data_IF_078594499836
#
_entry.id   IF_078594499836
#
_cell.length_a   1.000
_cell.length_b   1.000
_cell.length_c   1.000
_cell.angle_alpha   90.00
_cell.angle_beta   90.00
_cell.angle_gamma   90.00
#
_symmetry.space_group_name_H-M   'P 1'
#
loop_
_entity.id
_entity.type
_entity.pdbx_description
1 polymer ?
#
# COMPACT_ATOMS: atom_id res chain seq x y z
N UNK A 1 8.36 23.30 84.88
CA UNK A 1 9.15 22.49 84.23
C UNK A 1 9.09 21.56 83.30
N UNK A 2 8.69 21.51 81.85
CA UNK A 2 8.71 22.25 80.86
C UNK A 2 8.64 21.60 79.71
N UNK A 3 8.32 22.35 78.54
CA UNK A 3 7.83 21.72 76.94
C UNK A 3 8.17 20.27 76.48
N UNK A 4 7.37 19.56 75.57
CA UNK A 4 7.21 20.11 74.14
C UNK A 4 6.10 19.53 73.95
N UNK A 5 5.69 20.65 72.93
CA UNK A 5 4.65 20.59 72.09
C UNK A 5 4.97 20.98 70.51
N UNK A 6 4.48 20.07 69.20
CA UNK A 6 4.47 20.34 67.98
C UNK A 6 4.88 18.80 67.17
N UNK A 7 4.17 18.81 66.46
CA UNK A 7 4.34 18.90 64.91
C UNK A 7 3.48 17.27 63.88
N UNK A 8 2.19 17.66 63.74
CA UNK A 8 1.86 16.90 62.42
C UNK A 8 0.72 17.63 62.15
N UNK A 9 0.68 18.84 61.11
CA UNK A 9 -0.08 19.44 60.28
C UNK A 9 0.74 20.09 58.75
N UNK A 10 1.36 18.84 57.87
CA UNK A 10 1.66 19.66 56.83
C UNK A 10 2.07 18.53 55.47
N UNK A 11 1.34 17.34 55.87
CA UNK A 11 0.92 16.25 54.72
C UNK A 11 -0.13 16.59 53.60
N UNK A 12 -0.89 17.75 54.57
CA UNK A 12 -2.05 17.85 53.35
C UNK A 12 -2.22 18.70 52.65
N UNK A 13 -1.34 19.91 52.53
CA UNK A 13 -0.95 20.82 51.77
C UNK A 13 0.03 20.92 50.60
N UNK A 14 0.94 19.59 50.67
CA UNK A 14 1.73 19.37 49.53
C UNK A 14 0.80 18.29 48.52
N UNK A 15 -0.14 17.80 48.63
CA UNK A 15 -0.62 16.76 47.48
C UNK A 15 -1.80 17.46 47.07
N UNK A 16 -2.16 18.69 47.40
CA UNK A 16 -3.01 19.82 46.94
C UNK A 16 -2.21 20.47 46.02
N UNK A 17 -0.91 21.32 46.41
CA UNK A 17 -0.34 21.61 45.58
C UNK A 17 0.62 21.09 44.31
N UNK A 18 0.61 19.92 44.52
CA UNK A 18 1.26 19.31 43.12
C UNK A 18 0.31 18.75 42.30
N UNK A 19 -0.98 18.17 43.03
CA UNK A 19 -2.21 18.76 41.54
C UNK A 19 -2.24 19.66 41.47
N UNK A 20 -2.23 20.87 41.82
CA UNK A 20 -2.95 22.14 41.10
C UNK A 20 -1.63 22.42 40.01
N UNK A 21 -0.58 22.42 40.32
CA UNK A 21 0.86 22.66 39.10
C UNK A 21 0.68 21.72 38.17
N UNK A 22 0.33 20.12 38.60
CA UNK A 22 0.05 19.08 37.48
C UNK A 22 -1.37 19.45 36.47
N UNK A 23 -2.25 19.63 37.04
CA UNK A 23 -3.26 20.25 36.28
C UNK A 23 -3.30 21.39 34.88
N UNK A 24 -2.30 22.49 36.00
CA UNK A 24 -1.75 23.91 35.04
C UNK A 24 -1.12 23.25 33.80
N UNK A 25 0.08 22.28 34.08
CA UNK A 25 1.09 21.73 32.90
C UNK A 25 0.31 21.32 32.07
N UNK A 26 -0.92 20.58 32.47
CA UNK A 26 -2.19 19.56 31.24
C UNK A 26 -2.67 20.74 30.63
N UNK A 27 -2.98 21.74 31.45
CA UNK A 27 -3.66 22.94 30.48
C UNK A 27 -2.73 23.88 29.48
N UNK A 28 -1.56 24.20 30.00
CA UNK A 28 -0.97 24.82 28.93
C UNK A 28 -0.47 23.98 27.50
N UNK A 29 -0.24 22.66 27.86
CA UNK A 29 0.09 21.38 26.81
C UNK A 29 -1.58 21.52 25.49
N UNK A 30 -2.22 21.31 26.16
CA UNK A 30 -3.37 21.10 25.75
C UNK A 30 -3.77 22.84 24.86
N UNK A 31 -3.70 23.90 25.39
CA UNK A 31 -3.35 24.99 24.74
C UNK A 31 -2.92 25.28 23.41
N UNK A 32 -1.67 24.23 23.69
CA UNK A 32 -0.56 25.05 22.54
C UNK A 32 -0.84 23.74 21.19
N UNK A 33 -1.45 22.53 21.95
CA UNK A 33 -1.67 21.59 20.70
C UNK A 33 -2.85 22.14 20.30
N UNK A 34 -4.35 22.39 20.72
CA UNK A 34 -4.98 23.53 20.10
C UNK A 34 -4.49 24.58 19.20
N UNK A 35 -3.64 25.15 19.54
CA UNK A 35 -3.06 26.29 18.72
C UNK A 35 -2.73 25.86 17.57
N UNK A 36 -1.38 24.57 18.00
CA UNK A 36 -0.89 23.67 16.54
C UNK A 36 -2.55 23.69 15.57
N UNK A 37 -3.24 23.01 16.01
CA UNK A 37 -4.14 22.76 15.81
C UNK A 37 -5.24 23.56 14.73
N UNK A 38 -4.91 24.77 15.25
CA UNK A 38 -5.68 25.79 14.84
C UNK A 38 -4.93 27.16 14.14
N UNK A 39 -3.80 27.00 14.32
CA UNK A 39 -2.71 28.38 13.64
C UNK A 39 -2.28 27.51 12.28
N UNK A 40 -1.86 26.49 12.52
CA UNK A 40 -1.02 25.64 11.25
C UNK A 40 -1.94 25.98 9.80
N UNK A 41 -1.08 26.42 9.06
CA UNK A 41 -1.77 25.84 7.63
C UNK A 41 -1.43 24.90 7.05
N UNK A 42 -0.78 24.27 7.79
CA UNK A 42 -0.66 22.94 7.76
C UNK A 42 -1.24 21.27 8.06
N UNK A 43 -2.24 21.93 9.13
CA UNK A 43 -3.19 21.18 9.19
C UNK A 43 -4.04 20.91 8.37
N UNK A 44 -4.23 19.32 7.37
CA UNK A 44 -5.39 19.70 6.16
C UNK A 44 -6.83 18.95 6.54
N UNK A 45 -6.67 18.58 8.05
CA UNK A 45 -7.96 17.88 8.48
C UNK A 45 -9.69 18.73 9.20
N UNK A 46 -10.24 19.61 7.88
CA UNK A 46 -10.65 20.60 7.96
C UNK A 46 -12.01 20.46 8.73
N UNK A 47 -12.05 19.42 9.18
CA UNK A 47 -12.64 18.56 10.12
C UNK A 47 -13.04 19.66 11.72
N UNK A 48 -11.91 19.86 12.29
CA UNK A 48 -10.91 20.54 13.40
C UNK A 48 -11.37 22.17 12.94
N UNK A 49 -11.69 22.55 11.59
CA UNK A 49 -11.41 24.06 11.49
C UNK A 49 -13.45 24.97 11.16
N UNK A 50 -14.39 24.05 11.40
CA UNK A 50 -15.62 24.02 11.62
C UNK A 50 -16.65 23.62 12.64
N UNK A 51 -16.67 24.53 13.16
CA UNK A 51 -17.40 24.87 14.40
C UNK A 51 -17.54 23.58 15.88
N UNK A 52 -16.19 23.17 15.95
CA UNK A 52 -16.03 22.50 17.28
C UNK A 52 -15.83 22.92 18.21
N UNK A 53 -16.58 22.96 18.92
CA UNK A 53 -16.38 23.48 20.68
C UNK A 53 -15.00 22.99 21.17
N UNK A 54 -14.32 23.98 21.68
CA UNK A 54 -13.25 24.09 22.28
C UNK A 54 -13.22 22.70 23.25
N UNK A 55 -14.50 22.52 23.86
CA UNK A 55 -14.37 20.92 24.81
C UNK A 55 -14.35 20.01 24.04
N UNK A 56 -14.71 20.14 22.83
CA UNK A 56 -14.56 19.07 22.31
C UNK A 56 -13.67 18.54 21.57
N UNK A 57 -12.58 19.74 21.35
CA UNK A 57 -11.34 19.27 21.40
C UNK A 57 -10.33 19.24 22.82
N UNK A 58 -10.87 19.59 23.76
CA UNK A 58 -9.86 19.25 25.05
C UNK A 58 -10.50 17.79 25.24
N UNK A 59 -11.70 17.17 24.95
CA UNK A 59 -11.89 15.56 25.09
C UNK A 59 -10.83 14.86 24.06
N UNK A 60 -10.50 15.11 23.02
CA UNK A 60 -9.82 14.15 22.21
C UNK A 60 -8.21 14.83 23.28
N UNK A 61 -7.62 15.79 23.13
CA UNK A 61 -6.54 15.63 23.95
C UNK A 61 -6.19 15.23 25.22
N UNK A 62 -7.32 15.27 25.90
CA UNK A 62 -7.62 14.39 27.44
C UNK A 62 -7.09 12.87 27.32
N UNK A 63 -8.14 12.58 26.31
CA UNK A 63 -8.15 11.17 25.92
C UNK A 63 -7.03 10.80 25.48
N UNK A 64 -6.05 11.17 24.28
CA UNK A 64 -5.31 10.66 23.60
C UNK A 64 -3.96 10.66 25.00
N UNK A 65 -4.20 11.50 25.74
CA UNK A 65 -3.12 11.81 27.00
C UNK A 65 -3.10 10.54 27.95
N UNK A 66 -4.69 10.33 28.65
CA UNK A 66 -5.63 9.18 29.42
C UNK A 66 -5.20 7.83 28.60
N UNK A 67 -5.25 7.72 27.16
CA UNK A 67 -5.96 6.97 26.97
C UNK A 67 -4.25 5.91 26.70
N UNK A 68 -4.71 4.46 26.92
CA UNK A 68 -3.29 3.32 26.63
C UNK A 68 -3.84 2.51 25.29
N UNK A 69 -5.02 2.39 24.85
CA UNK A 69 -5.48 1.77 23.68
C UNK A 69 -5.74 2.53 22.34
N UNK A 70 -5.49 2.42 21.13
CA UNK A 70 -5.63 2.84 20.14
C UNK A 70 -7.35 2.76 19.64
N UNK A 71 -7.69 1.85 20.01
CA UNK A 71 -9.37 1.55 19.87
C UNK A 71 -10.18 2.55 20.14
N UNK A 72 -9.84 3.23 21.61
CA UNK A 72 -10.62 4.06 22.23
C UNK A 72 -10.41 5.39 21.49
N UNK A 73 -8.96 5.65 20.98
CA UNK A 73 -8.97 6.97 20.01
C UNK A 73 -9.49 6.83 18.74
N UNK A 74 -9.59 5.76 18.07
CA UNK A 74 -10.66 6.05 16.68
C UNK A 74 -11.56 6.16 17.38
N UNK A 75 -12.55 5.60 17.94
CA UNK A 75 -14.28 6.07 18.37
C UNK A 75 -14.17 7.34 18.86
N UNK A 76 -13.22 8.19 19.66
CA UNK A 76 -13.44 9.31 20.14
C UNK A 76 -13.25 10.07 18.81
N UNK A 77 -12.10 9.93 18.11
CA UNK A 77 -12.23 10.80 16.78
C UNK A 77 -13.17 10.60 15.70
N UNK A 78 -14.00 9.60 15.43
CA UNK A 78 -15.17 9.65 14.81
C UNK A 78 -16.05 10.29 15.45
N UNK A 79 -16.45 10.18 16.87
CA UNK A 79 -17.80 11.23 17.31
C UNK A 79 -17.33 12.45 17.15
N UNK A 80 -15.67 12.87 17.49
CA UNK A 80 -16.19 14.63 17.17
C UNK A 80 -16.12 14.73 15.69
N UNK A 81 -15.60 13.74 14.72
CA UNK A 81 -16.17 14.28 12.88
C UNK A 81 -17.58 14.29 13.11
N UNK A 82 -18.00 13.25 13.37
CA UNK A 82 -19.51 13.86 13.29
C UNK A 82 -20.07 14.64 14.07
N UNK A 83 -19.57 15.40 15.54
CA UNK A 83 -20.01 16.36 16.04
C UNK A 83 -21.65 16.53 16.77
N UNK A 84 -21.99 15.15 17.10
CA UNK A 84 -23.53 14.79 17.37
C UNK A 84 -24.51 14.92 16.27
N UNK A 85 -24.16 15.01 14.75
CA UNK A 85 -24.29 14.42 13.98
C UNK A 85 -25.07 13.00 13.94
N UNK A 86 -26.38 12.26 12.98
CA UNK A 86 -26.23 11.07 12.41
C UNK A 86 -25.75 10.58 11.37
N UNK A 87 -25.19 11.60 10.56
CA UNK A 87 -25.34 11.01 9.09
C UNK A 87 -24.48 12.52 8.92
N UNK A 88 -23.25 12.66 7.72
CA UNK A 88 -22.36 13.35 7.15
C UNK A 88 -22.22 12.76 5.62
N UNK A 89 -22.65 13.64 4.55
CA UNK A 89 -22.89 13.55 3.48
C UNK A 89 -21.26 13.07 3.08
N UNK A 90 -21.26 12.13 1.65
CA UNK A 90 -20.33 11.23 1.11
C UNK A 90 -18.92 12.05 0.67
N UNK A 91 -19.46 12.83 0.11
CA UNK A 91 -18.24 14.26 -0.21
C UNK A 91 -17.56 15.08 1.01
N UNK A 92 -18.21 15.07 1.98
CA UNK A 92 -16.92 15.30 3.57
C UNK A 92 -16.27 14.01 3.78
N UNK A 93 -16.80 12.66 3.81
CA UNK A 93 -15.69 11.78 3.89
C UNK A 93 -15.12 11.38 2.79
N UNK A 94 -15.09 11.57 1.57
CA UNK A 94 -13.70 11.61 0.63
C UNK A 94 -12.94 12.78 1.04
N UNK A 95 -13.31 13.75 1.39
CA UNK A 95 -12.39 14.75 1.92
C UNK A 95 -11.47 15.00 2.85
N UNK A 96 -12.44 13.86 4.30
CA UNK A 96 -11.83 13.25 5.16
C UNK A 96 -10.53 12.07 4.73
N UNK A 97 -10.36 11.44 3.66
CA UNK A 97 -9.87 10.65 3.51
C UNK A 97 -8.48 11.30 2.72
N UNK A 98 -9.16 12.04 1.77
CA UNK A 98 -7.92 13.06 1.34
C UNK A 98 -7.11 13.82 2.71
N UNK A 99 -7.25 14.35 3.33
CA UNK A 99 -7.13 15.32 4.11
C UNK A 99 -6.05 14.26 5.32
N UNK A 100 -6.53 13.18 5.76
CA UNK A 100 -5.38 12.14 6.12
C UNK A 100 -4.60 11.60 5.63
N UNK A 101 -4.80 11.16 4.03
CA UNK A 101 -3.53 11.29 3.20
C UNK A 101 -2.09 12.17 2.56
N UNK A 102 -3.13 13.29 3.05
CA UNK A 102 -2.25 14.46 2.84
C UNK A 102 -1.34 14.54 4.38
N UNK A 103 -2.16 14.57 5.39
CA UNK A 103 -1.53 14.61 6.55
C UNK A 103 -0.25 13.38 6.82
N UNK A 104 -0.65 12.12 6.37
CA UNK A 104 0.41 11.36 6.96
C UNK A 104 1.32 11.01 5.55
N UNK A 105 1.66 11.54 4.76
CA UNK A 105 2.09 11.72 2.86
C UNK A 105 3.09 12.97 3.68
N UNK A 106 2.85 14.21 4.26
CA UNK A 106 3.37 15.60 4.99
C UNK A 106 4.56 14.40 5.80
N UNK A 107 4.41 13.70 7.14
CA UNK A 107 4.51 13.07 7.91
C UNK A 107 5.52 12.18 7.72
N UNK A 108 5.47 11.45 6.63
CA UNK A 108 6.51 10.55 5.98
C UNK A 108 7.48 11.18 5.41
N UNK A 109 7.06 12.41 4.97
CA UNK A 109 7.97 13.31 3.50
C UNK A 109 9.03 14.23 4.30
N UNK A 110 8.56 14.57 5.70
CA UNK A 110 9.32 15.50 6.82
C UNK A 110 10.37 15.86 5.92
N UNK A 111 11.12 16.34 4.75
CA UNK A 111 12.11 16.92 4.79
C UNK A 111 12.10 18.03 3.24
N UNK A 112 11.02 17.48 2.71
CA UNK A 112 11.24 18.18 1.13
C UNK A 112 9.62 18.51 1.01
N UNK A 113 9.08 19.84 1.61
CA UNK A 113 7.78 20.46 1.30
C UNK A 113 7.73 21.10 0.12
N UNK A 114 8.65 21.20 -0.52
CA UNK A 114 8.41 21.31 -2.23
C UNK A 114 8.07 20.47 -3.47
N UNK A 115 8.43 18.90 -2.71
CA UNK A 115 8.07 17.96 -3.42
C UNK A 115 6.67 17.85 -3.00
N UNK A 116 5.94 17.75 -1.80
CA UNK A 116 4.82 17.60 -1.60
C UNK A 116 3.74 18.78 -2.21
N UNK A 117 4.17 19.74 -2.93
CA UNK A 117 2.91 20.71 -3.56
C UNK A 117 3.12 20.29 -5.38
N UNK A 118 3.63 19.46 -5.47
CA UNK A 118 3.35 18.61 -6.87
C UNK A 118 2.88 17.35 -6.85
N UNK A 119 2.71 16.54 -5.75
CA UNK A 119 1.15 15.50 -5.56
C UNK A 119 0.35 15.84 -6.19
N UNK A 120 -0.11 15.07 -7.13
CA UNK A 120 -1.31 15.03 -7.71
C UNK A 120 -2.02 13.62 -6.82
N UNK A 121 -3.03 13.72 -6.15
CA UNK A 121 -3.60 13.09 -5.80
C UNK A 121 -5.11 12.76 -6.29
N UNK A 122 -5.24 11.02 -6.38
CA UNK A 122 -6.13 10.38 -7.10
C UNK A 122 -7.53 10.66 -6.49
N UNK A 123 -8.27 11.53 -6.77
CA UNK A 123 -9.77 11.78 -6.09
C UNK A 123 -11.18 10.33 -6.54
N UNK A 124 -10.64 9.52 -7.42
CA UNK A 124 -11.21 8.74 -7.81
C UNK A 124 -10.95 7.08 -6.76
N UNK A 125 -9.91 7.20 -6.53
CA UNK A 125 -9.23 6.38 -5.20
C UNK A 125 -10.06 6.59 -3.53
N UNK A 126 -10.09 8.09 -3.60
CA UNK A 126 -10.68 8.57 -2.28
C UNK A 126 -12.59 8.14 -2.37
N UNK A 127 -12.69 8.54 -3.75
CA UNK A 127 -14.22 8.08 -4.06
C UNK A 127 -14.54 6.84 -3.91
N UNK A 128 -13.75 5.63 -4.02
CA UNK A 128 -13.81 4.14 -3.96
C UNK A 128 -13.47 3.85 -2.58
N UNK A 129 -13.14 4.11 -1.62
CA UNK A 129 -13.37 4.11 -0.41
C UNK A 129 -14.34 4.28 0.22
N UNK A 130 -14.62 5.54 -0.16
CA UNK A 130 -15.99 6.50 0.04
C UNK A 130 -17.31 5.64 -0.09
N UNK A 131 -17.48 5.03 -1.12
CA UNK A 131 -18.13 4.13 -1.79
C UNK A 131 -18.26 2.43 -1.05
N UNK A 132 -17.24 2.30 -0.81
CA UNK A 132 -17.17 0.61 0.34
C UNK A 132 -17.62 0.73 0.99
N UNK A 133 -17.92 2.24 2.21
CA UNK A 133 -18.30 2.31 3.50
C UNK A 133 -19.84 1.65 3.48
N UNK A 134 -20.69 2.39 2.51
CA UNK A 134 -21.70 1.31 2.01
C UNK A 134 -22.33 0.81 0.85
N UNK A 135 -22.25 -0.28 0.66
CA UNK A 135 -22.78 -0.89 -0.74
C UNK A 135 -23.72 -0.74 -1.59
N UNK A 136 -25.03 0.02 -0.75
CA UNK A 136 -26.32 0.73 -1.35
C UNK A 136 -25.83 2.21 -1.58
N UNK A 137 -25.47 2.37 -3.22
CA UNK A 137 -25.26 3.95 -3.51
C UNK A 137 -26.02 4.61 -3.30
N UNK A 138 -27.84 4.11 -2.87
CA UNK A 138 -28.91 5.18 -2.58
C UNK A 138 -28.85 6.09 -1.46
N UNK A 139 -27.96 6.05 -0.36
CA UNK A 139 -27.94 7.32 0.59
C UNK A 139 -26.45 8.05 0.15
N UNK A 140 -27.10 9.54 0.31
CA UNK A 140 -26.02 10.28 -0.16
C UNK A 140 -25.34 10.91 1.14
N UNK A 141 -25.37 10.09 2.24
CA UNK A 141 -24.71 10.25 3.81
C UNK A 141 -24.95 9.40 4.17
N UNK A 142 -23.44 9.00 5.15
CA UNK A 142 -22.94 8.05 5.39
C UNK A 142 -23.47 8.13 7.27
N UNK A 143 -24.09 7.26 7.72
CA UNK A 143 -24.18 6.92 9.22
C UNK A 143 -22.75 6.46 9.71
N UNK A 144 -22.91 7.21 11.64
CA UNK A 144 -21.38 6.72 12.32
C UNK A 144 -20.96 6.05 12.22
N UNK A 145 -22.00 4.43 13.04
CA UNK A 145 -22.48 3.45 12.73
C UNK A 145 -21.19 2.64 12.28
N UNK A 146 -21.96 2.68 10.77
CA UNK A 146 -21.38 2.26 9.69
C UNK A 146 -20.19 2.47 8.95
N UNK A 147 -19.51 4.07 9.13
CA UNK A 147 -18.25 4.47 9.32
C UNK A 147 -17.40 3.92 10.54
N UNK A 148 -17.77 4.09 11.58
CA UNK A 148 -17.12 3.55 12.55
C UNK A 148 -16.80 1.69 12.55
N UNK A 149 -17.76 0.74 11.92
CA UNK A 149 -17.49 -0.62 11.68
C UNK A 149 -16.97 -0.73 10.51
N UNK A 150 -16.66 0.10 9.60
CA UNK A 150 -16.04 -0.24 8.27
C UNK A 150 -14.53 0.21 8.54
N UNK A 151 -14.40 1.38 9.33
CA UNK A 151 -12.98 2.11 9.29
C UNK A 151 -12.03 0.45 10.41
N UNK A 152 -12.90 -0.19 11.31
CA UNK A 152 -12.07 -0.92 12.00
C UNK A 152 -11.86 -2.15 11.38
N UNK A 153 -12.45 -2.95 10.27
CA UNK A 153 -12.59 -3.89 9.89
C UNK A 153 -12.01 -3.67 8.55
N UNK A 154 -11.67 -2.59 7.38
CA UNK A 154 -11.09 -2.65 6.45
C UNK A 154 -10.11 -1.25 6.33
N UNK A 155 -10.07 -0.12 7.39
CA UNK A 155 -8.73 0.38 7.72
C UNK A 155 -8.60 0.94 9.22
N UNK A 156 -7.68 -0.56 9.81
CA UNK A 156 -7.88 0.31 11.26
C UNK A 156 -6.90 1.41 11.42
N UNK A 157 -5.71 1.75 10.95
CA UNK A 157 -5.02 2.58 10.56
C UNK A 157 -4.82 3.91 10.69
N UNK A 158 -5.86 3.93 10.03
CA UNK A 158 -6.18 5.77 9.40
C UNK A 158 -5.92 6.71 10.31
N UNK A 159 -6.00 6.62 11.71
CA UNK A 159 -5.85 7.87 12.43
C UNK A 159 -4.49 7.56 13.11
N UNK A 160 -4.07 6.41 12.83
CA UNK A 160 -2.80 5.96 13.52
C UNK A 160 -1.51 6.76 13.52
N UNK A 161 -0.89 7.49 12.55
CA UNK A 161 -0.18 8.41 12.29
C UNK A 161 -0.45 10.23 12.93
N UNK A 162 -1.59 9.82 12.91
CA UNK A 162 -1.95 11.49 13.85
C UNK A 162 -2.24 10.83 15.28
N UNK A 163 -2.68 9.84 15.64
CA UNK A 163 -2.19 9.31 17.03
C UNK A 163 -1.23 9.83 17.38
N UNK A 164 -0.28 9.16 17.10
CA UNK A 164 1.45 8.89 17.13
C UNK A 164 1.76 10.39 17.00
N UNK A 165 1.63 11.51 15.96
CA UNK A 165 1.72 12.92 16.17
C UNK A 165 1.30 13.37 17.37
N UNK A 166 0.17 13.39 17.70
CA UNK A 166 0.01 13.89 18.64
C UNK A 166 0.40 13.40 20.34
N UNK A 167 0.98 12.27 20.79
CA UNK A 167 1.66 11.56 21.29
C UNK A 167 2.54 12.52 21.90
N UNK A 168 3.43 12.44 19.99
CA UNK A 168 4.86 13.18 20.22
C UNK A 168 4.73 14.59 20.52
N UNK A 169 3.71 15.44 20.20
CA UNK A 169 3.64 16.51 20.49
C UNK A 169 3.53 17.05 21.95
N UNK A 170 2.59 16.08 22.26
CA UNK A 170 1.96 16.30 24.12
C UNK A 170 3.13 15.80 25.17
N UNK A 171 4.19 15.19 24.59
CA UNK A 171 5.22 14.14 25.40
C UNK A 171 6.57 15.80 25.59
N UNK A 172 6.76 16.38 24.57
CA UNK A 172 7.49 17.72 24.33
C UNK A 172 8.04 18.48 25.27
N UNK A 173 7.51 18.25 26.11
CA UNK A 173 7.28 19.43 27.60
C UNK A 173 8.44 18.85 28.63
N UNK A 174 8.90 17.97 28.52
CA UNK A 174 9.51 17.52 29.48
C UNK A 174 11.42 17.06 29.16
N UNK A 175 11.62 17.96 28.00
CA UNK A 175 13.24 17.82 27.93
C UNK A 175 13.44 19.59 27.12
N UNK A 176 13.25 20.63 27.84
CA UNK A 176 14.53 21.67 27.74
C UNK A 176 15.91 21.07 28.26
N UNK A 177 16.63 20.34 27.48
CA UNK A 177 17.97 20.40 27.35
C UNK A 177 18.61 18.85 26.39
N UNK A 178 19.22 19.57 25.65
CA UNK A 178 20.13 18.47 24.70
C UNK A 178 19.53 18.24 23.31
N UNK A 179 19.17 19.53 21.98
CA UNK A 179 18.95 19.13 21.01
C UNK A 179 20.73 19.19 20.34
N UNK A 180 20.95 18.32 20.42
CA UNK A 180 21.82 17.89 19.45
C UNK A 180 22.03 16.77 18.95
N UNK A 181 22.24 15.93 18.21
CA UNK A 181 22.20 14.47 17.83
C UNK A 181 20.20 13.84 17.35
N UNK A 182 20.46 13.73 16.08
CA UNK A 182 19.65 12.82 15.21
C UNK A 182 20.07 13.79 13.44
N UNK A 183 20.83 14.23 13.31
CA UNK A 183 21.37 14.39 11.77
C UNK A 183 21.95 12.84 11.52
N UNK A 184 21.39 12.42 11.53
CA UNK A 184 21.82 10.83 11.18
C UNK A 184 21.80 11.21 9.35
N UNK A 185 22.71 11.49 8.96
CA UNK A 185 22.80 11.00 7.10
C UNK A 185 21.64 11.24 6.55
N UNK A 186 21.85 12.62 6.01
CA UNK A 186 21.11 12.97 4.70
C UNK A 186 21.79 12.22 3.45
N UNK A 187 21.48 10.93 3.39
CA UNK A 187 22.29 10.09 2.14
C UNK A 187 21.03 10.57 0.68
N UNK A 188 21.58 10.55 0.23
CA UNK A 188 20.61 11.02 -1.28
C UNK A 188 19.30 10.37 -1.42
N UNK A 189 18.73 10.23 -0.40
CA UNK A 189 17.25 9.72 -0.40
C UNK A 189 16.55 10.21 -1.93
N UNK A 190 16.33 9.40 -3.11
CA UNK A 190 15.26 9.88 -4.09
C UNK A 190 14.29 9.36 -3.50
N UNK A 191 13.22 10.05 -4.04
CA UNK A 191 11.76 9.65 -4.16
C UNK A 191 11.52 8.61 -5.06
N UNK A 192 10.68 7.76 -4.63
CA UNK A 192 10.38 6.64 -5.49
C UNK A 192 9.52 7.06 -7.05
N UNK A 193 10.19 7.16 -8.19
CA UNK A 193 9.42 7.10 -9.32
C UNK A 193 7.93 6.27 -9.55
N UNK A 194 7.34 7.12 -8.97
CA UNK A 194 5.49 6.73 -9.33
C UNK A 194 5.63 6.73 -10.78
N UNK A 195 4.49 6.28 -11.32
CA UNK A 195 3.96 6.21 -12.95
C UNK A 195 1.98 6.72 -12.86
N UNK A 196 2.01 6.77 -14.02
CA UNK A 196 0.23 7.27 -13.63
C UNK A 196 -0.68 5.88 -12.93
N UNK A 197 -0.55 4.61 -13.19
CA UNK A 197 -1.14 4.00 -12.44
C UNK A 197 -0.65 3.44 -10.96
N UNK A 198 0.08 3.28 -10.58
CA UNK A 198 0.95 3.81 -8.64
C UNK A 198 1.29 5.13 -8.96
N UNK A 199 0.58 5.61 -7.82
CA UNK A 199 -0.03 7.01 -7.40
C UNK A 199 0.40 7.18 -5.87
N UNK A 200 1.10 8.50 -5.35
CA UNK A 200 0.95 8.43 -3.76
C UNK A 200 -0.04 8.26 -3.32
N UNK A 201 -1.42 8.30 -3.71
CA UNK A 201 -2.83 7.66 -3.15
C UNK A 201 -2.75 6.73 -2.86
N UNK A 202 -2.73 5.29 -3.82
CA UNK A 202 -2.05 4.18 -3.72
C UNK A 202 -1.20 3.75 -2.79
N UNK A 203 0.04 4.23 -2.83
CA UNK A 203 0.87 3.85 -1.77
C UNK A 203 0.65 3.95 -0.24
N UNK A 204 -0.26 5.32 -0.42
CA UNK A 204 -1.19 5.67 1.14
C UNK A 204 -2.18 4.46 1.36
N UNK A 205 -2.85 3.98 0.41
CA UNK A 205 -3.89 2.92 0.38
C UNK A 205 -4.20 1.66 0.69
N UNK A 206 -2.11 1.38 0.31
CA UNK A 206 -1.75 -0.18 0.10
C UNK A 206 -0.79 -0.54 1.51
N UNK A 207 -0.22 1.05 1.85
CA UNK A 207 0.58 0.14 3.07
C UNK A 207 0.00 0.80 4.20
N UNK A 208 -1.28 1.02 4.50
CA UNK A 208 -2.24 0.44 5.44
C UNK A 208 -2.84 -0.61 5.42
N UNK A 209 -3.34 -1.44 4.26
CA UNK A 209 -3.83 -2.41 4.08
C UNK A 209 -3.11 -3.40 3.68
N UNK A 210 -2.15 -3.79 2.63
CA UNK A 210 -1.24 -4.57 2.68
C UNK A 210 -0.46 -5.52 4.14
N UNK A 211 -0.15 -6.64 3.99
CA UNK A 211 1.24 -7.22 4.89
C UNK A 211 2.26 -6.68 5.13
N UNK A 212 2.71 -6.77 6.25
CA UNK A 212 3.96 -6.14 6.31
C UNK A 212 5.59 -6.75 5.71
N UNK A 213 5.58 -7.70 4.93
CA UNK A 213 5.87 -8.52 4.05
C UNK A 213 6.15 -7.61 2.81
N UNK A 214 5.29 -7.21 2.43
CA UNK A 214 5.54 -5.94 1.58
C UNK A 214 5.85 -4.77 1.56
N UNK A 215 5.78 -4.71 2.93
CA UNK A 215 6.31 -2.51 3.37
C UNK A 215 7.59 -3.22 4.05
N UNK A 216 8.24 -3.62 4.46
CA UNK A 216 9.99 -4.24 4.78
C UNK A 216 10.61 -5.14 4.63
N UNK A 217 12.15 -5.11 4.08
CA UNK A 217 12.65 -6.30 3.67
C UNK A 217 13.02 -7.29 4.82
N UNK A 218 13.50 -6.22 6.01
CA UNK A 218 14.18 -6.64 7.02
C UNK A 218 13.32 -6.34 8.67
N UNK A 219 11.99 -6.63 8.19
CA UNK A 219 11.27 -6.53 9.75
C UNK A 219 11.62 -5.33 10.74
N UNK A 220 12.28 -4.53 10.23
CA UNK A 220 12.85 -3.12 10.73
C UNK A 220 12.04 -2.03 11.01
N UNK A 221 11.26 -1.88 10.11
CA UNK A 221 10.17 -1.06 10.17
C UNK A 221 8.81 -1.00 11.15
N UNK A 222 9.29 -0.89 12.30
CA UNK A 222 7.87 -0.62 13.38
C UNK A 222 6.92 -0.45 13.50
N UNK A 223 7.05 0.96 12.69
CA UNK A 223 5.75 2.35 12.94
C UNK A 223 4.87 2.08 11.32
N UNK A 224 3.81 2.70 11.29
CA UNK A 224 3.72 3.05 9.93
C UNK A 224 4.27 3.63 9.27
N UNK A 225 4.28 4.89 10.15
CA UNK A 225 4.90 5.91 9.39
C UNK A 225 6.29 5.17 8.69
N UNK A 226 6.98 4.59 9.40
CA UNK A 226 8.60 4.05 9.31
C UNK A 226 8.32 3.14 7.53
N UNK A 227 7.34 2.34 7.92
CA UNK A 227 6.74 1.90 6.49
C UNK A 227 6.26 2.81 5.17
N UNK A 228 5.93 3.50 5.38
CA UNK A 228 5.40 4.80 4.49
C UNK A 228 6.76 5.18 3.70
N UNK A 229 7.44 5.61 4.64
CA UNK A 229 8.68 6.49 4.33
C UNK A 229 9.42 5.63 3.45
N UNK A 230 9.97 4.30 4.02
CA UNK A 230 10.77 3.03 3.79
C UNK A 230 10.17 3.45 1.96
N UNK A 231 9.28 2.51 1.89
CA UNK A 231 8.62 2.22 0.41
C UNK A 231 9.02 3.72 -0.28
N UNK A 232 8.46 4.98 0.44
CA UNK A 232 8.60 5.89 -0.33
C UNK A 232 9.90 6.65 -0.98
N UNK A 233 10.86 6.88 0.19
CA UNK A 233 12.24 7.30 0.05
C UNK A 233 13.80 6.05 -0.26
N UNK A 234 13.49 4.85 0.58
CA UNK A 234 14.74 3.79 0.29
C UNK A 234 14.37 2.79 -1.21
N UNK A 235 13.06 3.12 -1.99
CA UNK A 235 13.25 2.35 -3.21
C UNK A 235 12.93 0.52 -2.79
N UNK A 236 12.43 0.76 -1.77
CA UNK A 236 11.78 -0.90 -1.44
C UNK A 236 11.34 -1.52 -2.11
N UNK A 237 10.73 -0.81 -3.34
CA UNK A 237 9.63 -1.07 -4.55
C UNK A 237 10.64 -0.61 -5.72
N UNK A 238 10.68 -1.84 -6.19
CA UNK A 238 11.67 -1.77 -7.57
C UNK A 238 9.94 -2.02 -8.77
N UNK A 239 10.39 -0.93 -9.61
CA UNK A 239 9.50 -1.10 -10.99
C UNK A 239 10.00 -2.33 -12.04
N UNK A 240 9.24 -3.59 -12.25
CA UNK A 240 9.54 -4.39 -12.81
C UNK A 240 9.19 -4.72 -14.12
N UNK A 241 8.08 -4.18 -14.70
CA UNK A 241 7.25 -4.23 -15.36
C UNK A 241 6.18 -3.16 -15.85
N UNK A 242 6.01 -2.50 -16.70
CA UNK A 242 4.70 -1.74 -17.02
C UNK A 242 4.45 -1.86 -18.49
N UNK A 243 3.06 -2.56 -18.69
CA UNK A 243 2.83 -2.82 -19.76
C UNK A 243 2.67 -1.46 -21.20
N UNK A 244 2.61 -0.03 -21.09
CA UNK A 244 2.78 1.12 -21.50
C UNK A 244 3.93 1.03 -22.05
N UNK A 245 5.45 0.90 -21.03
CA UNK A 245 6.69 0.86 -21.89
C UNK A 245 6.76 -0.53 -22.21
N UNK A 246 6.85 -1.77 -21.44
CA UNK A 246 7.28 -3.06 -22.24
C UNK A 246 6.56 -3.88 -22.93
N UNK A 247 5.26 -3.16 -23.20
CA UNK A 247 4.56 -3.69 -23.82
C UNK A 247 3.81 -4.85 -24.07
N UNK A 248 1.80 -5.09 -24.04
CA UNK A 248 1.45 -6.05 -23.53
C UNK A 248 1.37 -7.29 -23.39
N UNK A 249 2.07 -8.13 -23.99
CA UNK A 249 2.27 -9.52 -24.00
C UNK A 249 2.67 -10.29 -22.92
N UNK A 250 1.58 -11.62 -23.05
CA UNK A 250 2.06 -12.59 -21.96
C UNK A 250 3.69 -12.95 -21.68
N UNK A 251 4.68 -12.90 -23.24
CA UNK A 251 5.36 -13.29 -23.23
C UNK A 251 6.77 -12.12 -22.39
N UNK A 252 6.43 -10.88 -23.14
CA UNK A 252 6.77 -9.67 -22.07
C UNK A 252 6.53 -9.60 -20.52
N UNK A 253 5.75 -9.95 -20.46
CA UNK A 253 5.18 -10.41 -18.65
C UNK A 253 5.90 -11.29 -17.89
N UNK A 254 5.51 -12.51 -18.87
CA UNK A 254 6.57 -13.34 -18.26
C UNK A 254 8.66 -13.25 -17.76
N UNK A 255 8.69 -12.76 -18.76
CA UNK A 255 10.28 -12.04 -18.96
C UNK A 255 10.87 -10.85 -18.17
N UNK A 256 9.73 -10.30 -17.72
CA UNK A 256 9.99 -9.50 -16.78
C UNK A 256 9.74 -9.64 -15.21
N UNK A 257 9.22 -11.07 -14.91
CA UNK A 257 8.45 -11.31 -13.94
C UNK A 257 9.09 -13.02 -12.91
N UNK A 258 9.13 -13.66 -14.09
CA UNK A 258 9.84 -14.91 -13.65
C UNK A 258 11.35 -15.32 -13.49
N UNK A 259 11.82 -15.30 -12.08
CA UNK A 259 13.01 -15.41 -11.45
C UNK A 259 12.82 -14.25 -10.82
N UNK A 260 12.12 -13.73 -10.55
CA UNK A 260 11.83 -12.66 -9.27
C UNK A 260 12.08 -13.08 -8.16
N UNK A 261 12.85 -13.77 -6.78
CA UNK A 261 12.69 -14.74 -5.93
C UNK A 261 12.55 -13.64 -4.87
N UNK A 262 11.51 -13.06 -4.84
CA UNK A 262 11.37 -12.48 -4.21
C UNK A 262 9.50 -11.28 -3.97
N UNK A 263 8.92 -10.95 -3.14
CA UNK A 263 7.12 -10.67 -3.08
C UNK A 263 7.55 -9.86 -4.34
N UNK A 264 5.42 -9.71 -4.77
CA UNK A 264 5.79 -8.82 -6.19
C UNK A 264 4.24 -8.47 -5.73
N UNK A 265 4.16 -6.89 -6.13
CA UNK A 265 2.77 -6.10 -6.48
C UNK A 265 2.12 -6.17 -7.81
N UNK A 266 1.11 -6.64 -8.08
CA UNK A 266 0.53 -6.58 -9.50
C UNK A 266 -1.05 -5.71 -9.66
N UNK A 267 -0.76 -4.55 -10.37
CA UNK A 267 -1.88 -3.29 -10.78
C UNK A 267 -2.21 -4.03 -11.97
N UNK A 268 -3.42 -4.20 -12.17
CA UNK A 268 -4.41 -4.73 -13.40
C UNK A 268 -5.47 -3.47 -13.32
N UNK A 269 -5.12 -2.46 -14.64
CA UNK A 269 -6.35 -1.47 -14.50
C UNK A 269 -6.92 -2.15 -16.09
N UNK A 270 -8.35 -2.20 -15.59
CA UNK A 270 -9.49 -2.45 -16.76
C UNK A 270 -10.18 -1.63 -17.20
N UNK A 271 -11.01 -1.06 -18.59
CA UNK A 271 -11.04 -0.73 -19.69
C UNK A 271 -12.48 0.01 -18.73
N UNK A 272 -13.04 -1.38 -17.87
CA UNK A 272 -14.09 -0.72 -17.23
C UNK A 272 -14.06 0.60 -15.91
N UNK A 273 -12.76 1.23 -15.96
CA UNK A 273 -12.48 1.77 -15.06
C UNK A 273 -11.95 1.09 -13.23
N UNK A 274 -11.89 -0.42 -13.42
CA UNK A 274 -11.49 -1.23 -12.22
C UNK A 274 -9.94 -1.37 -12.41
N UNK A 275 -9.89 -1.37 -10.96
CA UNK A 275 -8.50 -1.32 -10.62
C UNK A 275 -7.85 -2.67 -9.72
N UNK A 276 -7.30 -3.82 -10.22
CA UNK A 276 -6.95 -4.62 -8.92
C UNK A 276 -5.62 -4.54 -8.74
N UNK A 277 -5.57 -5.13 -7.83
CA UNK A 277 -4.07 -5.12 -6.86
C UNK A 277 -3.81 -6.67 -6.31
N UNK A 278 -2.85 -7.33 -6.72
CA UNK A 278 -2.29 -8.80 -6.90
C UNK A 278 -1.15 -8.66 -6.10
N UNK A 279 -0.91 -8.61 -4.40
CA UNK A 279 0.50 -9.29 -3.51
C UNK A 279 0.55 -10.75 -3.54
N UNK A 280 1.56 -10.98 -4.44
CA UNK A 280 2.28 -12.39 -4.34
C UNK A 280 3.63 -12.63 -3.71
N UNK A 281 3.57 -13.25 -2.26
CA UNK A 281 4.66 -13.83 -1.63
C UNK A 281 5.52 -14.64 -2.11
N UNK A 282 5.53 -15.38 -2.75
CA UNK A 282 5.65 -16.18 -3.33
C UNK A 282 6.64 -16.34 -5.21
N UNK A 283 7.51 -16.79 -5.94
CA UNK A 283 8.36 -16.47 -6.70
C UNK A 283 6.81 -16.88 -7.77
N UNK A 284 6.71 -15.80 -8.82
CA UNK A 284 5.77 -15.95 -9.91
C UNK A 284 6.84 -17.39 -10.92
N UNK A 285 5.28 -18.47 -10.95
CA UNK A 285 6.01 -19.27 -11.81
C UNK A 285 4.25 -19.75 -12.69
N UNK A 286 4.82 -20.95 -13.94
CA UNK A 286 4.11 -21.66 -14.42
C UNK A 286 3.92 -22.68 -13.49
N UNK A 287 2.58 -23.09 -13.12
CA UNK A 287 2.27 -24.35 -12.26
C UNK A 287 1.15 -25.04 -12.62
N UNK A 288 1.05 -26.40 -12.64
CA UNK A 288 -0.36 -26.73 -12.70
C UNK A 288 -1.11 -26.77 -11.55
N UNK A 289 -1.03 -26.26 -10.22
CA UNK A 289 -1.69 -26.45 -9.29
C UNK A 289 -1.80 -24.87 -8.61
N UNK A 290 -2.82 -24.43 -8.12
CA UNK A 290 -2.77 -22.89 -7.54
C UNK A 290 -1.39 -23.05 -6.35
N UNK A 291 -0.95 -21.85 -6.04
CA UNK A 291 0.26 -21.63 -5.41
C UNK A 291 -0.32 -20.26 -4.82
N UNK A 292 1.00 -19.61 -4.20
CA UNK A 292 0.69 -18.29 -3.26
C UNK A 292 1.34 -18.66 -2.12
N UNK A 293 1.64 -18.21 -0.70
CA UNK A 293 1.52 -18.48 0.60
C UNK A 293 0.57 -17.67 1.30
N UNK A 294 0.65 -17.65 2.30
CA UNK A 294 -0.31 -17.17 3.52
C UNK A 294 -0.70 -15.73 3.50
N UNK A 295 0.45 -14.90 2.79
CA UNK A 295 0.11 -13.72 3.01
C UNK A 295 -0.11 -12.99 1.10
N UNK A 296 -0.28 -13.77 0.58
CA UNK A 296 -0.82 -13.57 -1.08
C UNK A 296 -2.26 -12.74 -0.73
N UNK A 297 -2.70 -11.77 -1.47
CA UNK A 297 -3.73 -11.40 -1.32
C UNK A 297 -4.39 -10.47 -2.78
N UNK A 298 -5.68 -10.70 -3.27
CA UNK A 298 -6.11 -9.67 -4.18
C UNK A 298 -7.02 -8.56 -3.32
N UNK A 299 -6.79 -6.89 -3.60
CA UNK A 299 -7.76 -6.20 -3.55
C UNK A 299 -8.44 -5.46 -4.72
N UNK A 300 -9.53 -5.02 -4.82
CA UNK A 300 -10.40 -3.97 -5.82
C UNK A 300 -10.46 -2.93 -5.06
N UNK A 301 -8.99 -1.50 -6.19
CA UNK A 301 -9.32 -0.80 -5.50
C UNK A 301 -10.07 0.37 -5.89
N UNK A 302 -10.98 -0.01 -7.10
CA UNK A 302 -11.70 0.98 -8.29
C UNK A 302 -12.46 -0.05 -8.39
N UNK A 303 -14.28 0.57 -8.47
CA UNK A 303 -14.81 1.43 -8.70
C UNK A 303 -14.83 1.48 -6.77
N UNK A 304 -14.79 0.46 -6.38
CA UNK A 304 -14.92 0.23 -4.30
C UNK A 304 -13.43 -0.55 -4.29
N UNK A 305 -13.22 -0.35 -2.83
CA UNK A 305 -12.01 -0.32 -2.14
C UNK A 305 -13.26 -1.62 -1.80
N UNK A 306 -12.25 -2.69 -2.08
CA UNK A 306 -12.24 -3.80 -1.07
C UNK A 306 -11.26 -4.75 -0.92
N UNK A 307 -11.05 -6.02 0.21
CA UNK A 307 -10.04 -6.92 0.23
C UNK A 307 -10.70 -8.00 -0.37
N UNK A 308 -10.54 -8.64 -1.61
CA UNK A 308 -11.63 -9.76 -2.52
C UNK A 308 -11.09 -10.72 -1.79
N UNK A 309 -9.31 -11.21 -2.17
CA UNK A 309 -9.07 -12.62 -0.82
C UNK A 309 -8.20 -12.75 -0.47
N UNK A 310 -7.97 -12.95 0.50
CA UNK A 310 -6.41 -13.43 1.32
C UNK A 310 -6.29 -14.99 1.47
N UNK A 311 -5.22 -15.40 1.30
CA UNK A 311 -4.24 -16.46 1.90
C UNK A 311 -3.82 -17.55 0.80
N UNK A 312 -3.43 -19.11 0.68
CA UNK A 312 -2.54 -19.91 0.64
C UNK A 312 -3.47 -19.82 -0.80
N UNK A 313 -2.71 -20.45 -2.10
CA UNK A 313 -3.36 -21.06 -3.18
C UNK A 313 -3.98 -20.41 -4.25
N UNK A 314 -4.16 -18.76 -4.27
CA UNK A 314 -5.09 -18.11 -4.90
C UNK A 314 -4.63 -17.90 -6.09
N UNK A 315 -3.25 -18.25 -6.36
CA UNK A 315 -2.65 -17.36 -7.74
C UNK A 315 -2.83 -19.21 -8.53
N UNK A 316 -3.31 -19.36 -10.12
CA UNK A 316 -2.77 -20.16 -10.65
C UNK A 316 -2.63 -19.55 -12.20
N UNK A 317 -1.45 -19.70 -12.66
CA UNK A 317 -0.82 -19.72 -13.85
C UNK A 317 -0.30 -20.61 -14.84
N UNK A 318 -1.08 -21.06 -15.99
CA UNK A 318 -1.24 -21.59 -16.84
C UNK A 318 -1.17 -21.06 -18.77
N UNK A 319 0.17 -21.23 -19.28
CA UNK A 319 0.51 -20.72 -20.58
C UNK A 319 0.72 -21.61 -21.77
N UNK A 320 1.08 -22.77 -21.32
CA UNK A 320 2.07 -23.84 -22.01
C UNK A 320 1.46 -25.18 -21.97
N UNK A 321 1.09 -25.77 -20.81
CA UNK A 321 0.08 -26.95 -20.62
C UNK A 321 -1.38 -26.75 -21.15
N UNK A 322 -1.32 -28.33 -22.65
CA UNK A 322 -2.54 -28.37 -22.92
C UNK A 322 -3.31 -29.20 -22.09
N UNK A 323 -4.38 -28.61 -21.88
CA UNK A 323 -5.24 -30.08 -21.07
C UNK A 323 -5.62 -30.12 -19.41
N UNK A 324 -5.63 -28.62 -19.12
CA UNK A 324 -5.33 -28.27 -17.95
C UNK A 324 -5.79 -26.73 -18.08
N UNK A 325 -7.37 -26.34 -18.33
CA UNK A 325 -8.27 -25.12 -18.38
C UNK A 325 -7.50 -24.60 -19.65
N UNK A 326 -8.41 -23.18 -19.08
CA UNK A 326 -8.02 -22.42 -20.56
C UNK A 326 -6.59 -21.71 -20.08
N UNK A 327 -5.83 -21.36 -20.96
CA UNK A 327 -4.44 -20.56 -20.81
C UNK A 327 -4.53 -19.11 -20.59
N UNK A 328 -4.03 -18.75 -19.25
CA UNK A 328 -3.67 -17.26 -18.23
C UNK A 328 -3.34 -17.54 -17.07
N UNK A 329 -4.02 -16.35 -16.33
CA UNK A 329 -3.68 -16.08 -14.94
C UNK A 329 -4.96 -15.87 -14.66
N UNK A 330 -5.07 -17.14 -13.55
CA UNK A 330 -6.00 -17.19 -12.77
C UNK A 330 -5.95 -16.61 -11.45
N UNK A 331 -6.80 -16.12 -10.66
CA UNK A 331 -6.93 -15.58 -9.35
C UNK A 331 -8.42 -16.18 -8.39
N UNK A 332 -8.46 -17.00 -7.65
CA UNK A 332 -8.88 -17.98 -6.89
C UNK A 332 -8.89 -19.08 -5.81
N UNK A 333 -9.61 -19.39 -5.73
CA UNK A 333 -9.20 -20.93 -4.77
C UNK A 333 -9.20 -22.38 -5.87
N UNK A 334 -10.29 -21.95 -6.57
CA UNK A 334 -10.76 -22.87 -7.85
C UNK A 334 -10.98 -22.70 -9.01
N UNK A 335 -10.86 -22.78 -9.93
CA UNK A 335 -10.70 -22.58 -11.49
C UNK A 335 -12.55 -22.59 -11.96
N UNK A 336 -13.39 -22.94 -10.60
CA UNK A 336 -14.69 -22.91 -11.17
C UNK A 336 -14.75 -21.70 -10.08
N UNK A 337 -14.60 -20.81 -9.39
CA UNK A 337 -14.79 -20.15 -8.66
C UNK A 337 -13.49 -18.58 -8.68
N UNK A 338 -13.14 -18.07 -9.32
CA UNK A 338 -12.31 -17.32 -10.10
C UNK A 338 -13.09 -15.80 -9.30
N UNK A 339 -12.29 -15.17 -8.93
CA UNK A 339 -12.33 -13.42 -8.86
C UNK A 339 -11.72 -12.66 -9.85
N UNK A 340 -10.34 -13.30 -10.39
CA UNK A 340 -9.74 -12.60 -11.75
C UNK A 340 -9.40 -13.37 -12.62
N UNK A 341 -9.79 -13.24 -13.64
CA UNK A 341 -9.44 -14.61 -15.21
C UNK A 341 -8.92 -13.43 -15.87
N UNK A 342 -7.41 -13.58 -16.09
CA UNK A 342 -6.88 -12.75 -17.52
C UNK A 342 -6.43 -13.82 -18.53
N UNK A 343 -7.12 -14.18 -19.79
CA UNK A 343 -6.87 -14.91 -20.79
C UNK A 343 -5.66 -14.80 -20.69
N UNK A 344 -4.82 -16.15 -22.11
CA UNK A 344 -3.73 -16.30 -22.53
C UNK A 344 -3.13 -15.20 -23.06
N UNK A 345 -3.80 -14.25 -24.01
CA UNK A 345 -3.49 -13.07 -24.77
C UNK A 345 -2.99 -11.78 -23.81
N UNK A 346 -3.62 -11.85 -22.75
CA UNK A 346 -3.51 -10.93 -21.88
C UNK A 346 -4.71 -9.56 -22.25
N UNK A 347 -5.35 -9.83 -23.00
CA UNK A 347 -6.42 -8.90 -23.71
C UNK A 347 -7.81 -8.82 -22.75
N UNK A 348 -8.36 -9.81 -22.89
CA UNK A 348 -9.35 -10.18 -21.85
C UNK A 348 -9.50 -10.78 -20.50
N UNK A 349 -10.46 -9.83 -19.57
CA UNK A 349 -10.54 -10.05 -18.27
C UNK A 349 -11.73 -10.47 -17.98
N UNK A 350 -11.76 -11.39 -17.18
CA UNK A 350 -13.11 -11.72 -16.37
C UNK A 350 -12.89 -11.38 -15.09
N UNK A 351 -13.75 -10.85 -14.12
CA UNK A 351 -13.47 -10.11 -12.58
C UNK A 351 -15.15 -10.53 -12.04
N UNK A 352 -15.38 -10.14 -10.96
CA UNK A 352 -16.71 -10.69 -10.21
C UNK A 352 -18.01 -10.03 -10.77
N UNK A 353 -17.35 -8.45 -11.23
CA UNK A 353 -18.27 -7.59 -11.67
C UNK A 353 -18.57 -7.51 -13.15
N UNK A 354 -18.03 -8.39 -13.73
CA UNK A 354 -18.39 -8.59 -15.34
C UNK A 354 -16.70 -8.80 -16.33
N UNK A 355 -16.82 -8.47 -17.07
CA UNK A 355 -15.75 -8.86 -18.39
C UNK A 355 -15.54 -7.06 -18.52
N UNK A 356 -14.28 -7.12 -19.06
CA UNK A 356 -13.35 -6.27 -19.81
C UNK A 356 -12.39 -5.91 -20.67
N UNK A 357 -11.67 -5.49 -20.32
CA UNK A 357 -10.35 -5.75 -21.46
C UNK A 357 -9.08 -5.18 -20.75
N UNK A 358 -8.39 -6.11 -20.73
CA UNK A 358 -6.91 -5.07 -19.79
C UNK A 358 -6.21 -4.23 -20.70
N UNK A 359 -6.19 -3.21 -19.69
CA UNK A 359 -5.71 -1.82 -20.66
C UNK A 359 -4.14 -1.66 -20.02
N UNK A 360 -3.86 -1.53 -19.13
CA UNK A 360 -2.80 -1.50 -18.30
C UNK A 360 -2.16 -2.67 -17.37
N UNK A 361 -0.79 -3.46 -17.07
CA UNK A 361 -0.64 -4.16 -15.63
C UNK A 361 0.65 -3.46 -15.15
N UNK A 362 1.02 -2.81 -14.13
CA UNK A 362 1.84 -2.43 -13.58
C UNK A 362 2.46 -3.38 -12.58
N UNK A 363 3.86 -3.49 -12.01
CA UNK A 363 4.53 -5.21 -11.67
C UNK A 363 5.31 -3.88 -10.46
N UNK A 364 5.32 -4.04 -9.35
CA UNK A 364 6.73 -3.90 -8.54
C UNK A 364 7.27 -4.61 -7.23
N UNK A 365 8.35 -5.01 -7.29
CA UNK A 365 9.16 -6.25 -6.54
C UNK A 365 9.42 -5.95 -5.47
N UNK A 366 9.25 -6.57 -3.93
CA UNK A 366 9.17 -5.77 -2.71
C UNK A 366 10.96 -6.39 -2.27
N UNK A 367 11.79 -7.25 -2.68
CA UNK A 367 12.83 -7.91 -2.53
C UNK A 367 13.97 -6.79 -2.40
N UNK A 368 13.94 -5.74 -2.69
CA UNK A 368 15.00 -4.26 -2.59
C UNK A 368 15.89 -4.75 -3.56
N UNK A 369 16.62 -3.97 -3.20
CA UNK A 369 17.90 -3.79 -4.26
C UNK A 369 18.36 -5.16 -4.53
N UNK A 370 19.06 -5.82 -3.97
CA UNK A 370 19.11 -7.03 -3.44
C UNK A 370 19.39 -8.11 -4.29
N UNK A 371 17.67 -8.20 -4.69
CA UNK A 371 17.02 -9.08 -5.45
C UNK A 371 17.01 -8.38 -6.63
N UNK A 372 16.95 -7.15 -6.81
CA UNK A 372 16.89 -6.74 -8.26
C UNK A 372 18.09 -6.50 -8.91
N UNK A 373 19.57 -6.60 -8.34
CA UNK A 373 20.67 -6.73 -8.63
C UNK A 373 20.69 -8.36 -8.95
N UNK A 374 20.39 -9.06 -8.60
CA UNK A 374 20.38 -10.70 -8.31
C UNK A 374 19.63 -11.03 -9.55
N UNK A 375 18.45 -10.32 -10.49
CA UNK A 375 17.84 -10.39 -11.03
C UNK A 375 18.17 -9.81 -12.08
N UNK A 376 18.76 -8.57 -12.27
CA UNK A 376 19.74 -7.94 -13.34
C UNK A 376 20.83 -8.48 -13.78
N UNK A 377 21.80 -9.61 -12.87
CA UNK A 377 22.83 -10.26 -13.25
C UNK A 377 22.44 -11.50 -13.56
N UNK A 378 21.16 -12.28 -13.09
CA UNK A 378 20.78 -13.16 -14.09
C UNK A 378 20.66 -13.36 -15.58
N UNK A 379 19.74 -12.04 -15.24
CA UNK A 379 18.92 -11.49 -16.96
C UNK A 379 20.31 -11.46 -17.63
N UNK A 380 21.52 -10.48 -17.29
CA UNK A 380 22.61 -10.31 -18.69
C UNK A 380 23.18 -11.94 -18.37
N UNK A 381 23.26 -12.88 -17.37
CA UNK A 381 24.27 -13.91 -17.73
C UNK A 381 22.92 -14.88 -19.12
N UNK A 382 22.02 -14.92 -19.11
CA UNK A 382 20.70 -15.67 -19.88
C UNK A 382 21.14 -14.81 -21.20
N UNK A 383 21.10 -13.47 -21.41
CA UNK A 383 21.34 -12.55 -22.55
C UNK A 383 22.53 -12.84 -22.88
N UNK A 384 23.65 -13.29 -22.22
CA UNK A 384 24.84 -13.40 -23.03
C UNK A 384 24.73 -14.94 -23.21
N UNK A 385 24.55 -15.99 -22.53
CA UNK A 385 23.83 -17.25 -23.12
C UNK A 385 23.22 -17.62 -24.22
N UNK A 386 22.32 -16.72 -24.54
CA UNK A 386 21.52 -16.56 -26.18
C UNK A 386 22.29 -15.95 -26.93
N UNK A 387 23.09 -14.55 -26.83
CA UNK A 387 23.93 -14.34 -27.74
C UNK A 387 24.58 -15.20 -28.15
N UNK A 388 25.51 -15.82 -27.06
CA UNK A 388 26.28 -17.25 -27.82
C UNK A 388 25.68 -17.96 -28.71
N UNK A 389 24.78 -18.75 -27.90
CA UNK A 389 24.12 -19.55 -28.58
C UNK A 389 23.47 -19.39 -30.07
N UNK A 390 23.05 -17.94 -30.49
CA UNK A 390 22.40 -17.68 -31.35
C UNK A 390 23.89 -17.33 -32.55
N UNK A 391 25.36 -16.54 -32.01
CA UNK A 391 26.16 -16.55 -32.55
C UNK A 391 27.24 -18.13 -32.86
N UNK A 392 26.33 -18.92 -32.16
CA UNK A 392 26.62 -20.35 -33.28
C UNK A 392 26.39 -20.49 -34.45
N UNK A 393 26.52 -20.25 -35.37
CA UNK A 393 26.15 -20.75 -36.85
C UNK A 393 25.82 -21.89 -36.59
N UNK A 394 24.45 -22.61 -37.15
CA UNK A 394 24.70 -23.70 -37.05
C UNK A 394 24.82 -24.35 -38.35
N UNK A 395 25.35 -25.54 -38.56
CA UNK A 395 25.97 -25.81 -39.84
C UNK A 395 24.70 -26.00 -40.51
N UNK A 396 24.76 -26.02 -41.87
CA UNK A 396 23.75 -26.68 -43.15
C UNK A 396 22.92 -28.20 -42.86
N UNK A 397 24.00 -28.76 -42.33
CA UNK A 397 24.47 -30.01 -42.17
C UNK A 397 23.44 -30.61 -40.75
N UNK A 398 23.48 -29.54 -40.10
CA UNK A 398 22.60 -29.91 -38.44
C UNK A 398 21.01 -29.14 -38.85
N UNK A 399 20.87 -28.86 -39.61
CA UNK A 399 19.24 -28.16 -39.63
C UNK A 399 18.89 -29.13 -40.48
N UNK A 400 19.70 -29.34 -41.87
CA UNK A 400 18.88 -30.50 -42.55
C UNK A 400 18.78 -31.88 -42.18
N UNK A 401 19.71 -32.05 -41.04
CA UNK A 401 19.43 -33.21 -40.26
C UNK A 401 17.37 -33.40 -39.10
N UNK A 402 18.08 -31.75 -38.90
CA UNK A 402 16.33 -31.82 -37.93
C UNK A 402 14.98 -31.43 -38.69
N UNK A 403 15.27 -30.84 -40.17
CA UNK A 403 14.25 -31.15 -40.79
C UNK A 403 14.03 -32.19 -41.16
N UNK A 404 15.16 -33.20 -41.66
CA UNK A 404 14.58 -34.84 -41.80
C UNK A 404 13.78 -35.07 -40.76
N UNK A 405 14.76 -35.26 -39.81
CA UNK A 405 13.89 -35.49 -38.29
C UNK A 405 12.34 -35.34 -37.97
N UNK A 406 12.05 -33.96 -38.76
CA UNK A 406 10.88 -33.33 -38.47
C UNK A 406 9.90 -33.67 -39.44
N UNK A 407 10.13 -34.54 -40.35
CA UNK A 407 9.59 -34.86 -41.50
C UNK A 407 9.36 -33.65 -42.50
N UNK A 408 9.78 -33.21 -42.34
CA UNK A 408 9.72 -31.60 -43.23
C UNK A 408 11.00 -31.95 -44.64
N UNK A 409 10.31 -32.31 -45.85
CA UNK A 409 11.57 -32.45 -47.04
C UNK A 409 11.57 -31.21 -47.68
N UNK A 410 12.38 -30.92 -47.81
CA UNK A 410 13.03 -29.29 -48.38
C UNK A 410 12.84 -29.63 -50.02
N UNK A 411 12.60 -28.44 -50.90
CA UNK A 411 12.28 -28.83 -52.49
C UNK A 411 13.78 -29.35 -53.12
N UNK A 412 14.69 -28.76 -52.67
CA UNK A 412 15.76 -30.01 -53.17
C UNK A 412 15.79 -31.12 -53.22
N UNK A 413 15.16 -31.48 -52.05
CA UNK A 413 15.18 -33.08 -52.12
C UNK A 413 14.09 -33.64 -53.32
N UNK A 414 12.97 -32.83 -53.01
CA UNK A 414 11.69 -33.02 -54.15
C UNK A 414 12.41 -33.08 -55.64
N UNK A 415 13.37 -32.22 -55.88
CA UNK A 415 13.61 -32.31 -57.17
C UNK A 415 15.26 -33.57 -57.98
N UNK A 416 15.28 -33.74 -56.45
CA UNK A 416 16.44 -35.43 -57.00
C UNK A 416 15.74 -36.39 -56.98
N UNK A 417 14.48 -36.22 -56.14
CA UNK A 417 13.74 -37.60 -56.69
C UNK A 417 12.87 -37.48 -57.42
N UNK A 418 12.52 -36.86 -57.95
CA UNK A 418 12.40 -36.65 -60.14
C UNK A 418 13.38 -37.01 -60.55
N UNK A 419 14.44 -36.42 -60.39
CA UNK A 419 15.63 -37.31 -61.09
C UNK A 419 16.16 -38.67 -61.58
N UNK A 420 15.55 -39.48 -60.59
CA UNK A 420 16.40 -40.56 -60.58
C UNK A 420 14.93 -41.93 -61.21
#
# INVERSE_FOLDING_TARGET
MGNTSQSRTTSSSKKTEDNSKQNTEIYEKILRLLSLLCTDDQFPLCIFRQGTDISSHYRIIETVLSSTKSEDFSILLVKLIWNDRMSIPRHEITKLFHDCCIFDLKQALTEDMTIFQTIILDDQCFSALTNSIETNNTTSDIEQEKFYQWIRIQFPTLFYIFEMWLRKHSTLSKSNKTSQEASASASNRSLMKMNNILNPTLVWLLTHNIPNLYLSADNSCTTLLDRMSSVLYDQMWDHLYNSHHDGSSLNRFQHHIFGYKAPIIILFEISNGYLFCLCCDEEFKESPKHYGGIQACLFQLKPTFKLVIEGPNIIFMNTKLRGLSAPGLFIGRDLAHTFLNIDGDFFNVKHLNGEGRLVAIDVWGVGGRKSAEEQNSMRQWENRQVEKSSKVKRSYEEEEAILNMAGIVTRHDQEQLYNN
#
